data_IF_597204308417
#
_entry.id   IF_597204308417
#
_cell.length_a   1.000
_cell.length_b   1.000
_cell.length_c   1.000
_cell.angle_alpha   90.00
_cell.angle_beta   90.00
_cell.angle_gamma   90.00
#
_symmetry.space_group_name_H-M   'P 1'
#
loop_
_entity.id
_entity.type
_entity.pdbx_description
1 polymer ?
#
# COMPACT_ATOMS: atom_id res chain seq x y z
N UNK A 1 -8.00 16.38 19.33
CA UNK A 1 -7.07 16.06 18.14
C UNK A 1 -6.54 16.99 17.66
N UNK A 2 -4.93 16.03 17.06
CA UNK A 2 -3.65 17.17 16.63
C UNK A 2 -4.35 17.46 15.09
N UNK A 3 -4.05 18.45 14.32
CA UNK A 3 -4.75 19.22 13.20
C UNK A 3 -3.39 19.57 12.44
N UNK A 4 -3.81 19.57 11.18
CA UNK A 4 -2.20 20.28 10.37
C UNK A 4 -3.19 20.66 8.90
N UNK A 5 -2.91 22.23 8.92
CA UNK A 5 -3.51 22.94 7.87
C UNK A 5 -2.62 22.88 6.51
N UNK A 6 -3.11 22.34 5.34
CA UNK A 6 -2.19 22.50 4.20
C UNK A 6 -3.26 23.20 3.13
N UNK A 7 -2.39 23.15 1.90
CA UNK A 7 -2.77 23.49 0.77
C UNK A 7 -3.99 22.88 0.53
N UNK A 8 -4.32 21.78 0.50
CA UNK A 8 -5.31 20.63 0.02
C UNK A 8 -6.19 20.43 0.72
N UNK A 9 -5.79 20.90 2.19
CA UNK A 9 -7.08 20.00 3.23
C UNK A 9 -6.73 20.51 4.47
N UNK A 10 -6.96 19.43 5.53
CA UNK A 10 -6.42 19.17 6.39
C UNK A 10 -6.44 18.34 6.76
N UNK A 11 -4.92 17.51 7.60
CA UNK A 11 -4.60 16.69 8.37
C UNK A 11 -5.17 16.65 10.00
N UNK A 12 -5.88 15.22 9.99
CA UNK A 12 -6.35 14.91 11.63
C UNK A 12 -5.90 13.77 11.59
N UNK A 13 -5.41 13.77 12.98
CA UNK A 13 -4.87 12.65 13.77
C UNK A 13 -6.25 12.26 14.61
N UNK A 14 -6.16 11.37 14.22
CA UNK A 14 -7.98 10.64 14.44
C UNK A 14 -7.47 9.27 15.27
N UNK A 15 -6.25 8.96 16.02
CA UNK A 15 -5.63 8.18 16.33
C UNK A 15 -5.88 6.75 15.96
N UNK A 16 -5.98 5.61 16.69
CA UNK A 16 -6.05 4.36 16.53
C UNK A 16 -7.51 4.01 16.01
N UNK A 17 -7.76 4.44 14.66
CA UNK A 17 -9.53 4.09 14.33
C UNK A 17 -9.83 2.71 14.14
N UNK A 18 -10.86 1.94 14.81
CA UNK A 18 -11.27 0.72 14.66
C UNK A 18 -11.84 0.34 13.11
N UNK A 19 -11.15 -0.85 12.39
CA UNK A 19 -12.00 -1.51 10.96
C UNK A 19 -13.49 -1.61 11.28
N UNK A 20 -14.12 -0.70 9.83
CA UNK A 20 -15.90 -1.55 9.81
C UNK A 20 -16.36 -0.49 10.58
N UNK A 21 -15.84 0.57 11.44
CA UNK A 21 -16.35 1.40 12.40
C UNK A 21 -16.61 3.19 11.92
N UNK A 22 -17.77 3.61 12.86
CA UNK A 22 -17.86 5.25 12.57
C UNK A 22 -17.29 5.66 14.15
N UNK A 23 -16.55 7.07 13.51
CA UNK A 23 -15.82 7.51 14.72
C UNK A 23 -16.73 9.06 14.48
N UNK A 24 -17.55 9.67 15.85
CA UNK A 24 -18.11 11.23 15.72
C UNK A 24 -17.12 11.76 15.83
N UNK A 25 -16.65 12.96 14.93
CA UNK A 25 -15.97 14.26 14.98
C UNK A 25 -16.82 15.10 15.04
N UNK A 26 -16.18 16.44 16.06
CA UNK A 26 -16.52 17.64 16.47
C UNK A 26 -15.98 18.68 16.27
N UNK A 27 -15.99 19.51 15.13
CA UNK A 27 -15.19 20.20 15.19
C UNK A 27 -15.92 21.73 16.30
N UNK A 28 -14.75 21.86 17.14
CA UNK A 28 -14.91 23.58 18.01
C UNK A 28 -13.78 24.19 17.91
N UNK A 29 -13.85 25.30 18.01
CA UNK A 29 -13.45 26.77 18.37
C UNK A 29 -12.52 26.16 19.86
N UNK A 30 -11.36 26.73 19.38
CA UNK A 30 -10.07 26.52 20.45
C UNK A 30 -8.84 26.52 19.99
N UNK A 31 -8.13 27.01 20.98
CA UNK A 31 -6.21 26.07 20.82
C UNK A 31 -5.90 25.36 19.98
N UNK A 32 -5.43 25.40 19.09
CA UNK A 32 -5.05 24.09 18.80
C UNK A 32 -3.79 23.13 19.66
N UNK A 33 -3.85 22.19 19.95
CA UNK A 33 -3.22 21.39 20.68
C UNK A 33 -1.70 20.92 19.79
N UNK A 34 -0.22 21.67 20.00
CA UNK A 34 0.89 21.25 19.29
C UNK A 34 1.04 20.25 19.50
N UNK A 35 1.58 18.65 18.68
CA UNK A 35 1.85 17.70 19.52
C UNK A 35 3.55 17.89 19.08
N UNK A 36 4.46 17.39 20.55
CA UNK A 36 5.95 17.39 20.50
C UNK A 36 5.88 16.27 19.07
N UNK A 37 6.11 16.72 18.35
CA UNK A 37 6.75 15.47 17.51
C UNK A 37 7.99 15.88 16.67
N UNK A 38 8.97 15.10 16.35
CA UNK A 38 10.23 15.31 16.16
C UNK A 38 10.19 15.29 14.47
N UNK A 39 9.66 15.79 13.70
CA UNK A 39 9.04 15.90 12.86
C UNK A 39 10.14 16.84 11.77
N UNK A 40 11.11 16.44 11.26
CA UNK A 40 12.08 17.30 10.78
C UNK A 40 12.18 17.17 9.29
N UNK A 41 12.38 18.49 9.00
CA UNK A 41 12.03 18.61 7.25
C UNK A 41 13.25 19.67 6.54
N UNK A 42 13.76 19.38 5.55
CA UNK A 42 14.46 20.29 5.05
C UNK A 42 14.52 19.87 3.40
N UNK A 43 15.10 20.30 2.45
CA UNK A 43 15.38 19.97 1.08
C UNK A 43 15.85 19.07 1.10
N UNK A 44 16.79 18.36 1.92
CA UNK A 44 18.06 17.19 1.78
C UNK A 44 17.46 16.65 2.81
N UNK A 45 16.61 16.47 4.11
CA UNK A 45 15.75 15.82 4.75
C UNK A 45 14.83 15.53 5.68
N UNK A 46 13.81 14.38 4.98
CA UNK A 46 12.60 13.78 5.79
C UNK A 46 13.31 12.61 7.25
N UNK A 47 12.37 13.57 8.20
CA UNK A 47 13.24 12.24 9.97
C UNK A 47 11.95 12.55 10.75
N UNK A 48 11.17 11.29 11.32
CA UNK A 48 10.68 11.02 12.21
C UNK A 48 11.51 10.48 13.70
N UNK A 49 10.25 9.50 14.37
CA UNK A 49 10.78 9.14 15.32
C UNK A 49 11.70 7.77 15.14
N UNK A 50 11.05 6.98 13.78
CA UNK A 50 11.40 6.03 13.40
C UNK A 50 12.18 5.98 12.12
N UNK A 51 12.33 6.54 11.36
CA UNK A 51 13.01 6.62 10.02
C UNK A 51 13.63 8.21 9.51
N UNK A 52 14.50 7.93 9.21
CA UNK A 52 15.44 9.26 8.59
C UNK A 52 15.64 9.17 7.18
N UNK A 53 15.37 9.90 6.21
CA UNK A 53 15.20 10.10 5.15
C UNK A 53 16.69 11.06 4.31
N UNK A 54 17.17 10.46 3.53
CA UNK A 54 18.42 11.64 2.97
C UNK A 54 18.32 11.87 1.39
N UNK A 55 18.22 13.01 1.11
CA UNK A 55 18.51 13.46 -0.34
C UNK A 55 20.15 13.96 -0.98
N UNK A 56 20.12 13.72 -1.83
CA UNK A 56 21.20 14.99 -2.51
C UNK A 56 21.08 15.66 -3.16
N UNK A 57 21.80 16.85 -4.03
CA UNK A 57 21.71 18.01 -4.62
C UNK A 57 20.85 17.71 -5.58
N UNK A 58 20.94 16.46 -6.32
CA UNK A 58 20.24 15.60 -7.46
C UNK A 58 18.85 15.56 -6.60
N UNK A 59 18.51 15.64 -5.93
CA UNK A 59 17.27 14.85 -5.63
C UNK A 59 17.03 13.36 -5.38
N UNK A 60 17.68 12.66 -5.22
CA UNK A 60 18.40 11.32 -5.36
C UNK A 60 18.02 11.10 -3.60
N UNK A 61 17.11 9.85 -3.29
CA UNK A 61 17.49 9.22 -1.71
C UNK A 61 18.43 8.41 -1.74
N UNK A 62 19.69 9.06 -1.08
CA UNK A 62 21.21 8.51 -0.73
C UNK A 62 21.18 7.58 -0.04
N UNK A 63 20.18 7.66 1.48
CA UNK A 63 19.97 6.92 2.50
C UNK A 63 18.59 6.99 3.32
N UNK A 64 18.25 6.18 4.03
CA UNK A 64 16.95 5.59 4.11
C UNK A 64 17.42 4.51 5.61
N UNK A 65 17.41 5.37 7.01
CA UNK A 65 18.09 4.88 8.00
C UNK A 65 16.76 4.87 8.84
N UNK A 66 16.68 3.17 9.35
CA UNK A 66 15.54 2.82 10.03
C UNK A 66 15.83 2.88 11.71
N UNK A 67 15.35 3.54 12.25
CA UNK A 67 16.10 3.96 13.75
C UNK A 67 15.58 2.90 14.85
N UNK A 68 14.58 2.48 14.79
CA UNK A 68 14.19 1.64 15.69
C UNK A 68 14.73 0.40 15.57
N UNK A 69 15.11 0.09 14.38
CA UNK A 69 16.07 -1.75 13.80
C UNK A 69 17.53 -1.23 13.94
N UNK A 70 18.10 0.41 14.38
CA UNK A 70 19.31 0.62 14.01
C UNK A 70 20.10 0.18 12.66
N UNK A 71 19.93 -0.18 11.69
CA UNK A 71 20.22 -0.05 10.20
C UNK A 71 19.49 0.43 9.23
N UNK A 72 20.75 0.24 8.50
CA UNK A 72 20.65 1.21 6.68
C UNK A 72 19.51 -0.09 6.21
N UNK A 73 18.90 0.78 5.37
CA UNK A 73 17.17 0.20 4.51
C UNK A 73 18.00 -0.02 3.16
N UNK A 74 19.18 1.10 2.66
CA UNK A 74 19.98 0.85 1.35
C UNK A 74 21.32 0.18 1.78
N UNK A 75 21.54 -0.49 0.53
CA UNK A 75 23.08 -0.74 0.50
C UNK A 75 23.89 0.89 0.47
N UNK A 76 25.37 0.13 1.24
CA UNK A 76 26.29 1.23 0.84
C UNK A 76 26.34 1.57 -0.92
N UNK A 77 26.08 3.49 -1.19
CA UNK A 77 26.33 4.21 -2.31
C UNK A 77 25.35 3.80 -2.98
N UNK A 78 23.75 3.11 -2.83
CA UNK A 78 22.70 2.64 -3.59
C UNK A 78 21.81 3.58 -3.55
N UNK A 79 20.89 3.85 -3.89
CA UNK A 79 19.67 5.05 -4.71
C UNK A 79 18.66 4.54 -4.28
N UNK A 80 17.87 5.15 -3.84
CA UNK A 80 15.59 4.96 -3.86
C UNK A 80 15.10 5.49 -4.72
N UNK A 81 14.27 4.96 -4.97
CA UNK A 81 12.97 5.90 -5.65
C UNK A 81 13.89 6.33 -6.99
N UNK A 82 14.37 5.17 -7.95
CA UNK A 82 15.40 5.85 -8.97
C UNK A 82 14.43 5.65 -10.35
N UNK A 83 14.11 6.69 -11.11
CA UNK A 83 13.16 6.00 -12.46
C UNK A 83 14.17 5.87 -12.92
N UNK A 84 13.91 4.99 -14.05
CA UNK A 84 14.54 4.33 -15.22
C UNK A 84 13.28 3.85 -16.14
N UNK A 85 13.86 4.57 -17.34
CA UNK A 85 13.31 3.91 -18.54
C UNK A 85 13.98 3.03 -19.51
N UNK A 86 13.05 2.01 -20.21
CA UNK A 86 13.87 1.31 -20.53
C UNK A 86 13.22 1.00 -21.58
N UNK A 87 13.70 0.29 -23.42
CA UNK A 87 13.59 0.57 -24.70
C UNK A 87 12.61 -0.63 -25.11
N UNK A 88 11.20 -0.32 -25.10
CA UNK A 88 9.90 -1.41 -25.31
C UNK A 88 9.61 -1.53 -25.91
N UNK A 89 10.33 -2.71 -26.83
CA UNK A 89 9.89 -2.68 -28.26
C UNK A 89 9.60 -4.26 -28.60
N UNK A 90 8.41 -4.66 -28.33
CA UNK A 90 8.38 -6.15 -28.22
C UNK A 90 8.37 -6.68 -29.54
N UNK A 91 8.70 -8.28 -29.93
CA UNK A 91 9.04 -9.20 -31.31
C UNK A 91 7.66 -8.88 -31.66
N UNK A 92 6.39 -9.31 -31.32
CA UNK A 92 4.99 -9.24 -31.44
C UNK A 92 4.38 -8.67 -30.15
N UNK A 93 3.21 -8.16 -30.40
CA UNK A 93 2.33 -7.39 -29.35
C UNK A 93 2.15 -6.63 -28.70
N UNK A 94 3.02 -5.58 -29.44
CA UNK A 94 3.31 -4.19 -28.69
C UNK A 94 2.93 -3.79 -27.42
N UNK A 95 1.21 -3.77 -27.17
CA UNK A 95 0.54 -3.52 -26.16
C UNK A 95 0.60 -5.04 -24.95
N UNK A 96 0.69 -6.22 -25.34
CA UNK A 96 0.66 -7.41 -24.62
C UNK A 96 2.18 -7.71 -24.01
N UNK A 97 2.86 -7.83 -25.29
CA UNK A 97 4.29 -8.29 -24.70
C UNK A 97 5.12 -7.43 -24.08
N UNK A 98 6.12 -7.67 -23.00
CA UNK A 98 7.19 -7.21 -22.69
C UNK A 98 8.45 -7.62 -23.22
N UNK A 99 9.55 -7.73 -23.74
CA UNK A 99 10.38 -9.12 -24.32
C UNK A 99 11.44 -8.99 -23.18
N UNK A 100 12.11 -9.88 -22.48
CA UNK A 100 13.07 -10.03 -21.48
C UNK A 100 14.29 -9.14 -21.50
N UNK A 101 14.52 -9.04 -22.57
CA UNK A 101 15.78 -8.15 -23.14
C UNK A 101 15.33 -6.44 -22.94
N UNK A 102 14.36 -5.91 -22.41
CA UNK A 102 14.03 -4.72 -22.30
C UNK A 102 15.03 -4.08 -21.43
N UNK A 103 15.87 -4.98 -20.54
CA UNK A 103 16.86 -3.93 -19.64
C UNK A 103 18.31 -3.88 -20.35
N UNK A 104 18.22 -4.14 -21.70
CA UNK A 104 19.39 -3.75 -22.66
C UNK A 104 20.01 -2.47 -23.24
N UNK A 105 18.58 -1.46 -23.02
CA UNK A 105 18.76 -0.04 -23.21
C UNK A 105 17.90 0.61 -22.04
N UNK A 106 19.25 1.02 -21.08
CA UNK A 106 18.42 2.08 -20.05
C UNK A 106 18.94 3.54 -19.73
N UNK A 107 18.05 4.23 -19.60
CA UNK A 107 18.08 5.70 -19.12
C UNK A 107 17.52 6.01 -17.73
N UNK A 108 18.36 6.97 -17.11
CA UNK A 108 18.22 7.49 -15.67
C UNK A 108 17.45 8.37 -15.82
N UNK A 109 16.72 9.57 -14.56
CA UNK A 109 15.85 10.50 -14.74
C UNK A 109 17.19 11.58 -14.43
N UNK A 110 17.47 12.70 -15.07
CA UNK A 110 18.20 14.09 -15.06
C UNK A 110 18.20 14.39 -13.06
N UNK A 111 19.10 15.02 -13.19
CA UNK A 111 19.01 15.49 -11.97
C UNK A 111 17.75 16.68 -11.79
N UNK A 112 17.56 16.47 -10.14
CA UNK A 112 16.14 17.53 -10.03
C UNK A 112 16.04 18.92 -10.31
N UNK A 113 15.69 19.65 -11.47
CA UNK A 113 15.54 20.79 -11.23
C UNK A 113 15.25 21.90 -10.07
N UNK A 114 13.87 20.99 -9.19
CA UNK A 114 13.91 22.04 -8.35
C UNK A 114 13.89 20.56 -6.98
N UNK A 115 14.04 21.30 -5.70
CA UNK A 115 13.53 20.22 -4.39
C UNK A 115 13.04 21.46 -3.79
N UNK A 116 11.84 21.33 -3.33
CA UNK A 116 10.97 22.60 -2.07
C UNK A 116 10.09 21.53 -0.95
N UNK A 117 10.53 22.44 0.30
CA UNK A 117 9.62 21.89 1.18
C UNK A 117 8.38 22.62 1.32
N UNK A 118 7.09 21.71 0.77
CA UNK A 118 5.85 22.00 0.54
C UNK A 118 5.33 22.06 2.05
N UNK A 119 5.64 21.24 2.63
CA UNK A 119 4.89 20.86 4.12
C UNK A 119 5.57 20.63 5.00
N UNK A 120 5.54 20.88 6.06
CA UNK A 120 6.56 21.11 7.57
C UNK A 120 5.85 21.26 8.50
N UNK A 121 4.18 20.84 8.94
CA UNK A 121 3.30 20.65 9.90
C UNK A 121 3.94 19.63 11.07
N UNK A 122 3.53 19.39 12.22
CA UNK A 122 3.72 18.09 12.67
C UNK A 122 2.86 17.28 12.81
N UNK A 123 2.11 16.70 11.66
CA UNK A 123 1.92 15.47 11.72
C UNK A 123 2.55 14.75 10.35
N UNK A 124 2.73 15.69 9.54
CA UNK A 124 2.91 15.62 8.04
C UNK A 124 4.28 16.02 7.55
N UNK A 125 4.86 15.91 6.95
CA UNK A 125 6.52 16.49 6.19
C UNK A 125 6.44 15.95 4.52
N UNK A 126 6.71 17.31 3.93
CA UNK A 126 6.82 16.87 2.68
C UNK A 126 7.76 17.77 1.52
N UNK A 127 8.80 17.10 0.85
CA UNK A 127 9.27 17.70 -0.04
C UNK A 127 8.80 17.40 -1.55
N UNK A 128 8.95 18.18 -2.46
CA UNK A 128 8.58 18.36 -3.75
C UNK A 128 9.54 18.16 -4.82
N UNK A 129 10.02 17.38 -5.64
CA UNK A 129 11.02 17.39 -5.94
C UNK A 129 10.84 17.27 -7.26
N UNK A 130 11.26 17.96 -8.30
CA UNK A 130 10.68 18.14 -10.13
C UNK A 130 11.63 18.04 -10.48
N UNK A 131 11.66 16.90 -11.89
CA UNK A 131 12.43 15.97 -12.08
C UNK A 131 11.98 15.81 -13.85
N UNK A 132 13.30 15.31 -14.80
CA UNK A 132 12.62 15.11 -16.30
C UNK A 132 13.44 13.84 -16.54
N UNK A 133 12.92 12.90 -17.26
CA UNK A 133 12.85 11.28 -17.75
C UNK A 133 12.47 11.72 -19.37
N UNK A 134 13.96 11.53 -19.93
CA UNK A 134 13.88 11.63 -22.00
C UNK A 134 13.02 12.96 -21.50
N UNK A 135 11.83 12.71 -22.06
CA UNK A 135 10.88 13.85 -22.88
C UNK A 135 9.76 14.20 -22.11
N UNK A 136 10.23 13.78 -20.97
CA UNK A 136 8.53 13.47 -19.90
C UNK A 136 9.30 14.18 -18.44
N UNK A 137 8.21 14.96 -18.49
CA UNK A 137 8.54 15.62 -17.13
C UNK A 137 7.67 15.68 -15.46
N UNK A 138 8.55 15.40 -14.53
CA UNK A 138 7.24 14.83 -13.55
C UNK A 138 7.75 15.72 -12.16
N UNK A 139 6.52 15.37 -11.37
CA UNK A 139 6.59 16.15 -9.76
C UNK A 139 6.40 14.89 -8.65
N UNK A 140 7.08 14.55 -8.41
CA UNK A 140 7.27 14.07 -6.92
C UNK A 140 7.00 14.57 -5.52
N UNK A 141 6.04 14.05 -5.10
CA UNK A 141 5.83 14.88 -3.40
C UNK A 141 5.98 13.58 -2.82
N UNK A 142 7.39 13.61 -1.63
CA UNK A 142 8.02 12.82 -0.85
C UNK A 142 7.58 12.75 0.25
N UNK A 143 6.56 12.16 0.72
CA UNK A 143 6.33 12.42 2.67
C UNK A 143 6.43 11.53 3.84
N UNK A 144 6.44 11.92 5.12
CA UNK A 144 6.62 11.34 5.86
C UNK A 144 5.91 11.64 6.98
N UNK A 145 4.88 10.58 7.56
CA UNK A 145 4.31 10.76 8.62
C UNK A 145 4.35 10.49 9.48
N UNK A 146 4.64 11.16 10.71
CA UNK A 146 4.95 11.60 12.27
C UNK A 146 4.98 10.13 12.82
N UNK A 147 4.38 9.51 12.88
CA UNK A 147 4.22 8.00 13.39
C UNK A 147 4.06 6.96 12.69
N UNK A 148 4.48 7.28 11.15
CA UNK A 148 4.90 6.13 10.55
C UNK A 148 6.23 5.68 10.09
N UNK A 149 6.72 4.11 9.98
CA UNK A 149 8.25 4.44 8.55
C UNK A 149 7.85 4.62 7.74
N UNK A 150 6.34 4.45 6.59
CA UNK A 150 6.21 4.29 5.54
C UNK A 150 6.57 5.82 5.04
N UNK A 151 7.49 5.48 3.71
CA UNK A 151 7.90 6.55 2.51
C UNK A 151 6.69 6.44 1.72
N UNK A 152 6.18 7.73 1.73
CA UNK A 152 4.64 7.84 0.27
C UNK A 152 5.34 8.75 -0.68
N UNK A 153 5.56 8.06 -1.89
CA UNK A 153 5.76 8.86 -3.20
C UNK A 153 4.45 9.11 -3.96
N UNK A 154 4.08 9.87 -3.81
CA UNK A 154 3.01 10.25 -5.42
C UNK A 154 3.58 11.36 -6.19
N UNK A 155 3.22 10.38 -7.28
CA UNK A 155 4.12 11.27 -8.80
C UNK A 155 2.79 11.33 -9.72
N UNK A 156 3.16 12.71 -9.96
CA UNK A 156 2.24 13.30 -11.48
C UNK A 156 3.50 13.55 -12.53
N UNK A 157 3.09 12.94 -13.78
CA UNK A 157 4.00 12.70 -14.64
C UNK A 157 2.93 13.15 -15.76
N UNK A 158 3.66 14.06 -16.71
CA UNK A 158 3.07 14.59 -18.07
C UNK A 158 3.86 13.01 -18.83
N UNK A 159 3.57 12.03 -19.13
CA UNK A 159 4.16 10.90 -19.76
C UNK A 159 4.22 11.04 -21.71
N UNK A 160 5.14 11.70 -22.02
CA UNK A 160 5.37 11.84 -23.80
C UNK A 160 6.32 10.63 -24.25
N UNK A 161 6.67 9.46 -24.02
CA UNK A 161 7.23 8.55 -24.36
C UNK A 161 6.76 7.52 -25.24
N UNK A 162 7.34 7.26 -26.08
CA UNK A 162 6.55 6.16 -27.41
C UNK A 162 7.94 4.84 -27.39
N UNK A 163 7.22 3.58 -27.31
CA UNK A 163 8.16 2.41 -27.01
C UNK A 163 9.06 2.44 -25.71
N UNK A 164 8.55 3.23 -24.36
CA UNK A 164 9.35 3.58 -23.34
C UNK A 164 8.46 2.62 -22.04
N UNK A 165 9.65 1.61 -21.40
CA UNK A 165 8.58 0.95 -19.89
C UNK A 165 9.44 1.67 -18.95
N UNK A 166 8.32 2.95 -18.38
CA UNK A 166 9.07 3.49 -16.81
C UNK A 166 8.70 2.38 -15.61
N UNK A 167 10.52 2.20 -14.81
CA UNK A 167 9.94 1.92 -13.85
C UNK A 167 10.67 2.81 -12.64
N UNK A 168 10.38 2.29 -11.61
CA UNK A 168 10.94 2.88 -10.10
C UNK A 168 11.86 1.60 -9.68
N UNK A 169 13.28 2.08 -8.80
CA UNK A 169 13.90 0.99 -8.54
C UNK A 169 14.31 1.41 -6.60
N UNK A 170 14.21 0.34 -5.85
CA UNK A 170 14.22 0.26 -5.10
C UNK A 170 15.27 -0.81 -4.18
N UNK A 171 16.22 -0.69 -4.48
CA UNK A 171 17.73 -1.56 -3.99
C UNK A 171 17.72 -1.19 -2.40
N UNK A 172 17.52 -2.64 -1.67
CA UNK A 172 17.09 -2.52 -0.59
C UNK A 172 18.67 -3.65 0.39
N UNK A 173 18.81 -3.25 1.54
CA UNK A 173 19.88 -4.46 2.12
C UNK A 173 19.37 -5.45 2.45
N UNK A 174 18.89 -5.98 1.82
CA UNK A 174 18.33 -7.38 2.35
C UNK A 174 18.77 -8.60 1.34
N UNK A 175 19.06 -10.11 2.06
CA UNK A 175 19.83 -11.28 1.40
C UNK A 175 18.28 -12.05 1.12
N UNK A 176 17.64 -12.39 0.42
CA UNK A 176 16.39 -13.89 0.17
C UNK A 176 16.25 -13.73 -0.98
N UNK A 177 16.35 -15.54 -1.14
CA UNK A 177 16.46 -16.40 -2.37
C UNK A 177 14.68 -16.08 -3.56
N UNK A 178 14.28 -15.75 -2.31
CA UNK A 178 12.58 -14.72 -2.98
C UNK A 178 11.91 -14.12 -2.47
N UNK A 179 11.14 -13.25 -3.31
CA UNK A 179 10.37 -12.82 -2.80
C UNK A 179 8.69 -13.05 -2.87
N UNK A 180 7.98 -12.09 -1.68
CA UNK A 180 6.58 -12.12 -2.30
C UNK A 180 5.59 -11.02 -2.86
N UNK A 181 4.89 -11.65 -3.44
CA UNK A 181 4.07 -10.81 -4.63
C UNK A 181 2.54 -11.23 -3.71
N UNK A 182 1.49 -10.07 -3.39
CA UNK A 182 0.17 -10.02 -3.20
C UNK A 182 -0.37 -10.83 -4.51
N UNK A 183 -1.15 -12.16 -4.25
CA UNK A 183 -2.60 -11.99 -5.54
C UNK A 183 -3.73 -11.94 -4.38
N UNK A 184 -4.94 -12.08 -5.20
CA UNK A 184 -6.49 -12.35 -4.90
C UNK A 184 -6.09 -13.59 -3.26
N UNK A 185 -6.36 -12.86 -2.25
CA UNK A 185 -6.83 -13.62 -0.66
C UNK A 185 -5.58 -14.22 -0.44
N UNK A 186 -4.40 -14.05 -0.89
CA UNK A 186 -3.39 -14.30 -0.20
C UNK A 186 -1.86 -14.30 -0.79
N UNK A 187 -1.25 -14.79 -1.13
CA UNK A 187 0.34 -14.63 -1.71
C UNK A 187 0.91 -15.33 -2.29
N UNK A 188 1.77 -15.20 -2.79
CA UNK A 188 3.08 -16.19 -4.00
C UNK A 188 4.47 -16.06 -3.75
N UNK A 189 4.93 -16.96 -3.53
CA UNK A 189 6.97 -16.59 -3.70
C UNK A 189 7.32 -17.12 -4.91
N UNK A 190 8.14 -16.09 -5.73
CA UNK A 190 8.68 -16.16 -6.28
C UNK A 190 10.70 -16.04 -5.95
N UNK A 191 11.50 -16.74 -6.80
CA UNK A 191 12.71 -16.45 -6.39
C UNK A 191 13.38 -14.80 -7.47
N UNK A 192 14.29 -14.32 -6.36
CA UNK A 192 15.11 -13.15 -6.85
C UNK A 192 15.78 -13.48 -8.18
N UNK A 193 16.29 -14.49 -8.09
CA UNK A 193 17.78 -15.08 -9.11
C UNK A 193 16.82 -15.84 -10.25
N UNK A 194 18.05 -15.96 -11.42
CA UNK A 194 17.75 -16.34 -12.85
C UNK A 194 18.55 -17.48 -13.23
N UNK A 195 18.20 -19.22 -11.96
CA UNK A 195 18.85 -20.17 -12.27
C UNK A 195 18.43 -20.78 -13.05
N UNK A 196 17.49 -21.38 -13.26
CA UNK A 196 16.49 -21.90 -14.16
C UNK A 196 15.96 -21.31 -15.20
N UNK A 197 15.50 -21.87 -16.42
CA UNK A 197 14.61 -21.62 -17.07
C UNK A 197 12.83 -20.89 -17.11
N UNK A 198 12.71 -21.25 -16.12
CA UNK A 198 11.29 -20.75 -15.29
C UNK A 198 11.66 -19.74 -14.72
N UNK A 199 12.66 -19.66 -13.88
CA UNK A 199 13.04 -18.35 -13.38
C UNK A 199 13.54 -16.82 -14.20
N UNK A 200 14.13 -17.47 -15.32
CA UNK A 200 14.07 -16.47 -16.70
C UNK A 200 13.35 -15.86 -16.85
N UNK A 201 11.91 -16.90 -17.48
CA UNK A 201 10.62 -16.46 -17.42
C UNK A 201 9.81 -15.69 -16.85
N UNK A 202 10.18 -15.35 -15.66
CA UNK A 202 9.31 -14.29 -14.51
C UNK A 202 10.46 -13.46 -13.87
N UNK A 203 10.58 -12.49 -15.73
CA UNK A 203 11.46 -10.81 -15.37
C UNK A 203 10.51 -10.48 -15.01
N UNK A 204 9.36 -10.47 -14.89
CA UNK A 204 8.13 -9.79 -14.37
C UNK A 204 7.22 -10.34 -13.77
N UNK A 205 6.49 -9.88 -12.75
CA UNK A 205 5.58 -10.58 -12.06
C UNK A 205 4.38 -9.83 -11.82
N UNK A 206 3.29 -10.34 -11.93
CA UNK A 206 1.82 -9.54 -10.93
C UNK A 206 1.76 -9.51 -9.70
N UNK A 207 1.50 -8.10 -8.63
CA UNK A 207 0.99 -8.19 -7.36
C UNK A 207 -0.04 -7.49 -7.48
N UNK A 208 -0.84 -7.11 -6.43
CA UNK A 208 -2.35 -6.22 -6.11
C UNK A 208 -1.91 -4.85 -5.70
N UNK A 209 -1.10 -4.99 -4.67
CA UNK A 209 -1.32 -3.75 -3.70
C UNK A 209 0.32 -3.70 -3.34
N UNK A 210 1.21 -5.29 -3.22
CA UNK A 210 2.21 -4.90 -2.61
C UNK A 210 3.40 -6.00 -3.14
N UNK A 211 4.66 -5.94 -2.78
CA UNK A 211 5.45 -7.11 -3.09
C UNK A 211 6.44 -6.67 -1.87
N UNK A 212 7.19 -7.71 -1.18
CA UNK A 212 8.05 -7.73 -0.26
C UNK A 212 9.26 -8.62 -0.36
N UNK A 213 10.42 -7.52 -0.20
CA UNK A 213 11.22 -8.52 -0.07
C UNK A 213 12.11 -8.94 1.35
N UNK A 214 11.80 -10.51 2.33
CA UNK A 214 12.34 -9.68 3.51
C UNK A 214 13.39 -11.01 3.72
N UNK A 215 14.44 -10.94 4.87
CA UNK A 215 15.07 -12.01 5.48
C UNK A 215 14.67 -12.05 6.74
N UNK A 216 16.03 -12.95 7.47
CA UNK A 216 15.28 -13.49 8.97
C UNK A 216 14.52 -12.44 9.99
N UNK A 217 14.69 -11.78 10.21
CA UNK A 217 14.73 -10.23 11.43
C UNK A 217 14.08 -8.91 10.68
N UNK A 218 14.18 -8.39 9.38
CA UNK A 218 14.36 -7.39 8.77
C UNK A 218 13.78 -7.84 7.27
N UNK A 219 12.92 -6.77 7.00
CA UNK A 219 12.24 -6.69 5.16
C UNK A 219 11.75 -5.23 4.76
N UNK A 220 11.69 -5.44 3.93
CA UNK A 220 11.30 -4.21 3.06
C UNK A 220 10.19 -4.71 2.01
N UNK A 221 8.87 -3.85 2.53
CA UNK A 221 7.77 -3.69 1.42
C UNK A 221 7.58 -2.95 0.46
N UNK A 222 7.21 -2.93 -0.78
CA UNK A 222 7.09 -1.57 -1.85
C UNK A 222 5.48 -1.68 -1.83
N UNK A 223 4.50 -1.00 -1.80
CA UNK A 223 3.24 -0.66 -1.97
C UNK A 223 2.72 0.27 -3.04
N UNK A 224 1.57 -0.10 -3.72
CA UNK A 224 1.43 0.65 -4.58
C UNK A 224 -0.61 0.98 -4.85
N UNK A 225 -0.72 2.03 -5.36
CA UNK A 225 -2.51 2.17 -5.87
C UNK A 225 -2.84 1.63 -7.21
N UNK A 226 -2.23 2.15 -8.17
CA UNK A 226 -2.28 1.13 -9.41
C UNK A 226 -1.64 0.43 -10.40
N UNK A 227 -0.54 -0.01 -9.76
CA UNK A 227 0.61 -0.58 -10.76
C UNK A 227 1.05 -2.28 -10.40
N UNK A 228 0.72 -2.86 -11.17
CA UNK A 228 0.38 -4.22 -11.24
C UNK A 228 1.98 -4.93 -11.86
N UNK A 229 2.45 -4.46 -12.65
CA UNK A 229 4.19 -5.04 -12.92
C UNK A 229 5.02 -4.98 -12.08
N UNK A 230 5.31 -5.84 -11.38
CA UNK A 230 7.32 -6.19 -10.34
C UNK A 230 8.01 -6.61 -11.05
N UNK A 231 8.86 -6.23 -10.66
CA UNK A 231 10.53 -7.63 -10.60
C UNK A 231 11.11 -7.13 -9.55
N UNK A 232 11.68 -8.07 -9.17
CA UNK A 232 12.45 -8.20 -7.82
C UNK A 232 13.65 -9.32 -7.74
N UNK A 233 14.70 -8.64 -8.47
CA UNK A 233 16.26 -9.20 -8.94
C UNK A 233 17.16 -9.08 -7.71
N UNK A 234 18.04 -10.32 -7.67
CA UNK A 234 18.79 -10.50 -5.99
C UNK A 234 17.70 -8.80 -5.17
N UNK A 235 18.40 -8.22 -4.80
CA UNK A 235 18.19 -7.11 -3.42
C UNK A 235 17.62 -5.94 -4.61
N UNK A 236 17.19 -5.67 -5.83
CA UNK A 236 16.37 -5.05 -6.43
C UNK A 236 14.77 -4.91 -6.62
N UNK A 237 14.04 -3.99 -5.50
CA UNK A 237 12.72 -4.18 -5.82
C UNK A 237 12.37 -2.90 -7.06
N UNK A 238 11.79 -3.66 -8.23
CA UNK A 238 10.99 -2.76 -9.21
C UNK A 238 10.15 -2.32 -9.10
N UNK A 239 8.75 -1.62 -9.39
CA UNK A 239 7.83 -1.12 -9.92
C UNK A 239 7.62 -0.58 -11.39
N UNK A 240 6.95 -1.45 -12.38
CA UNK A 240 6.43 -0.65 -13.43
C UNK A 240 5.40 0.33 -13.33
N UNK A 241 5.56 1.48 -13.90
CA UNK A 241 5.03 2.24 -13.73
C UNK A 241 4.06 2.56 -15.07
N UNK A 242 4.54 2.79 -16.37
CA UNK A 242 4.26 3.60 -17.65
C UNK A 242 4.45 2.99 -18.12
N UNK A 243 3.75 2.30 -19.24
CA UNK A 243 4.36 1.72 -20.87
C UNK A 243 3.76 2.78 -21.64
N UNK A 244 4.09 2.85 -22.94
CA UNK A 244 3.91 4.04 -24.42
C UNK A 244 3.72 2.75 -25.28
N UNK A 245 3.16 1.53 -25.38
CA UNK A 245 2.91 0.66 -26.86
C UNK A 245 2.21 2.12 -27.45
N UNK A 246 2.57 1.77 -29.07
CA UNK A 246 1.51 1.97 -29.80
C UNK A 246 0.79 1.35 -30.89
N UNK A 247 0.56 0.06 -30.52
CA UNK A 247 -0.61 -1.30 -31.13
C UNK A 247 -1.29 -1.77 -29.68
N UNK A 248 -2.44 -1.43 -29.84
CA UNK A 248 -3.26 -1.38 -31.09
C UNK A 248 -3.72 0.08 -30.57
N UNK A 249 -3.52 0.79 -29.92
CA UNK A 249 -3.58 2.59 -29.32
C UNK A 249 -2.10 3.21 -29.82
N UNK A 250 -2.24 4.29 -30.51
CA UNK A 250 -0.68 4.73 -31.02
C UNK A 250 -0.38 5.95 -29.91
N UNK A 251 -1.94 6.14 -29.00
CA UNK A 251 -1.42 7.31 -27.76
C UNK A 251 -1.29 6.84 -26.61
N UNK A 252 -1.68 5.52 -26.57
CA UNK A 252 -1.62 4.75 -24.88
C UNK A 252 -0.81 5.29 -24.06
N UNK A 253 -1.45 5.72 -22.88
CA UNK A 253 -0.98 6.20 -21.48
C UNK A 253 -0.45 7.40 -21.64
N UNK A 254 -0.24 8.16 -23.28
CA UNK A 254 0.02 9.62 -23.53
C UNK A 254 -0.68 10.61 -22.30
N UNK A 255 -0.20 11.52 -22.09
CA UNK A 255 -0.51 12.54 -21.30
C UNK A 255 -0.09 12.24 -19.70
N UNK A 256 -1.42 13.44 -18.79
CA UNK A 256 -1.06 13.36 -17.30
C UNK A 256 -1.57 12.35 -16.32
N UNK A 257 -0.50 11.85 -15.94
CA UNK A 257 -0.55 10.28 -15.29
C UNK A 257 -0.22 10.61 -13.84
N UNK A 258 -0.97 9.98 -12.67
CA UNK A 258 -1.09 10.21 -11.25
C UNK A 258 -1.31 8.38 -10.79
N UNK A 259 0.26 8.27 -9.49
CA UNK A 259 0.01 7.26 -8.96
C UNK A 259 1.01 7.14 -7.93
N UNK A 260 0.42 6.31 -6.73
CA UNK A 260 1.35 6.57 -5.55
C UNK A 260 2.05 5.11 -5.06
N UNK A 261 3.32 5.23 -4.70
CA UNK A 261 3.96 4.11 -4.54
C UNK A 261 4.26 4.53 -3.09
N UNK A 262 4.71 3.13 -2.05
CA UNK A 262 4.99 3.64 -0.96
C UNK A 262 6.45 2.59 -0.56
N UNK A 263 7.36 2.97 0.22
CA UNK A 263 8.36 2.08 0.77
C UNK A 263 8.38 2.09 1.86
N UNK A 264 7.86 0.62 2.91
CA UNK A 264 7.70 0.61 3.82
C UNK A 264 8.85 -0.67 4.71
N UNK A 265 9.96 -0.25 5.46
CA UNK A 265 10.26 -1.09 6.03
C UNK A 265 10.24 -1.75 7.06
N UNK A 266 10.09 -2.81 8.03
CA UNK A 266 9.43 -3.38 8.73
C UNK A 266 10.20 -4.40 9.46
N UNK A 267 9.69 -5.21 10.54
CA UNK A 267 10.58 -5.95 11.27
C UNK A 267 9.78 -7.44 10.87
N UNK A 268 11.17 -8.25 10.97
CA UNK A 268 10.80 -9.94 10.51
C UNK A 268 10.67 -9.75 9.23
N UNK A 269 9.52 -10.69 9.16
CA UNK A 269 8.93 -10.75 7.72
C UNK A 269 7.51 -10.09 7.77
N UNK A 270 7.12 -9.98 6.07
CA UNK A 270 6.21 -9.35 5.99
C UNK A 270 4.96 -9.91 6.54
N UNK A 271 3.85 -9.27 6.88
CA UNK A 271 2.62 -9.45 7.59
C UNK A 271 1.75 -8.34 8.15
N UNK A 272 0.98 -8.62 9.02
CA UNK A 272 -0.55 -7.55 9.45
C UNK A 272 0.31 -5.69 9.32
N UNK A 273 1.17 -6.10 9.22
CA UNK A 273 1.61 -4.16 8.90
C UNK A 273 1.64 -3.95 7.76
N UNK A 274 2.18 -4.43 7.24
CA UNK A 274 2.38 -4.33 5.28
C UNK A 274 1.08 -4.72 4.86
N UNK A 275 0.19 -5.71 5.26
CA UNK A 275 -1.05 -5.94 4.68
C UNK A 275 -2.19 -4.57 4.78
N UNK A 276 -2.31 -4.14 5.87
CA UNK A 276 -3.21 -2.92 6.48
C UNK A 276 -2.18 -1.75 5.59
N UNK A 277 -1.11 -1.42 5.51
CA UNK A 277 -1.11 -0.27 5.21
C UNK A 277 -0.99 -0.58 3.51
N UNK A 278 -1.26 -1.55 2.69
CA UNK A 278 -1.02 -1.53 1.09
C UNK A 278 -2.50 -1.60 1.18
N UNK A 279 -3.56 -1.91 2.04
CA UNK A 279 -5.08 -1.70 2.39
C UNK A 279 -5.48 0.33 2.62
N UNK A 280 -4.62 0.24 3.41
CA UNK A 280 -4.99 2.16 4.07
C UNK A 280 -4.46 2.92 2.72
N UNK A 281 -3.80 2.39 2.08
CA UNK A 281 -3.40 3.06 0.57
C UNK A 281 -4.28 2.90 -0.51
N UNK A 282 -5.22 1.86 -0.38
CA UNK A 282 -6.03 1.75 -1.61
C UNK A 282 -7.54 2.04 -0.96
N UNK A 283 -7.99 2.21 0.49
CA UNK A 283 -9.39 2.22 0.51
C UNK A 283 -9.06 3.89 1.59
N UNK A 284 -9.58 4.86 1.16
CA UNK A 284 -9.32 6.04 1.93
C UNK A 284 -10.83 5.80 2.69
N UNK A 285 -10.13 6.72 4.04
CA UNK A 285 -11.53 6.73 4.85
C UNK A 285 -12.69 7.95 4.18
N UNK A 286 -13.94 7.02 4.31
CA UNK A 286 -14.55 8.19 4.44
C UNK A 286 -15.32 9.26 4.91
N UNK A 287 -15.16 10.39 4.65
CA UNK A 287 -15.72 11.78 5.59
C UNK A 287 -16.98 12.02 5.14
N UNK A 288 -17.77 11.89 6.08
CA UNK A 288 -19.50 12.59 6.05
C UNK A 288 -19.82 13.77 7.16
N UNK A 289 -20.16 14.82 6.34
CA UNK A 289 -21.02 15.97 7.25
C UNK A 289 -21.95 15.85 7.47
N UNK A 290 -22.64 15.56 8.46
CA UNK A 290 -24.66 15.80 8.55
C UNK A 290 -24.75 16.85 8.17
N UNK A 291 -26.21 17.05 7.09
CA UNK A 291 -26.54 18.71 7.35
C UNK A 291 -27.50 18.91 8.65
N UNK A 292 -27.84 18.21 9.62
CA UNK A 292 -28.24 18.75 11.11
C UNK A 292 -26.93 18.07 11.94
N UNK A 293 -27.29 18.89 12.42
CA UNK A 293 -26.17 18.86 13.56
C UNK A 293 -27.22 17.88 14.78
N UNK A 294 -26.25 17.10 14.57
CA UNK A 294 -27.76 15.67 16.21
C UNK A 294 -27.70 16.66 16.97
N UNK A 295 -28.55 16.64 17.61
CA UNK A 295 -29.11 17.09 18.92
C UNK A 295 -27.96 16.23 20.10
N UNK A 296 -27.60 15.45 19.90
CA UNK A 296 -26.95 14.62 21.06
C UNK A 296 -25.50 14.54 20.24
N UNK A 297 -24.59 15.55 21.18
CA UNK A 297 -23.25 15.53 21.77
C UNK A 297 -22.76 13.87 21.91
N UNK A 298 -22.20 13.19 21.13
CA UNK A 298 -22.05 12.20 21.21
C UNK A 298 -20.83 12.06 20.14
N UNK A 299 -19.98 11.99 21.02
CA UNK A 299 -18.13 11.53 21.16
C UNK A 299 -18.56 10.12 21.13
N UNK A 300 -19.35 9.24 20.59
CA UNK A 300 -20.04 7.83 20.46
C UNK A 300 -18.98 7.05 19.34
N UNK A 301 -18.14 6.78 19.37
CA UNK A 301 -17.63 5.74 19.03
C UNK A 301 -18.44 4.65 18.01
N UNK A 302 -19.26 4.51 17.01
CA UNK A 302 -20.31 3.21 16.72
C UNK A 302 -19.53 2.36 17.01
N UNK A 303 -20.07 0.50 17.50
CA UNK A 303 -19.27 -0.06 17.47
C UNK A 303 -19.08 -0.92 16.02
N UNK A 304 -18.11 -1.45 15.58
CA UNK A 304 -17.50 -1.98 14.63
C UNK A 304 -18.99 -2.97 13.57
N UNK A 305 -18.85 -2.85 12.77
CA UNK A 305 -19.89 -3.05 11.79
C UNK A 305 -20.15 -4.92 12.54
N UNK A 306 -18.68 -5.34 12.24
CA UNK A 306 -18.16 -6.52 12.13
C UNK A 306 -16.81 -6.78 12.32
N UNK A 307 -16.27 -7.56 13.68
CA UNK A 307 -14.56 -7.42 13.63
C UNK A 307 -14.12 -8.95 13.70
N UNK A 308 -12.89 -9.01 13.66
CA UNK A 308 -12.42 -10.10 14.42
C UNK A 308 -11.39 -10.47 14.81
N UNK A 309 -10.93 -11.39 15.77
CA UNK A 309 -10.01 -11.43 16.61
C UNK A 309 -8.83 -11.64 16.38
N UNK A 310 -8.20 -12.21 14.96
CA UNK A 310 -6.96 -12.62 14.76
C UNK A 310 -6.90 -11.15 13.53
N UNK A 311 -5.84 -10.72 13.39
CA UNK A 311 -5.33 -9.64 12.57
C UNK A 311 -4.51 -10.47 11.33
N UNK A 312 -4.34 -11.80 11.04
CA UNK A 312 -4.27 -12.16 10.05
C UNK A 312 -5.11 -12.69 9.01
N UNK A 313 -6.66 -12.19 9.43
CA UNK A 313 -7.78 -12.68 8.98
C UNK A 313 -8.23 -11.38 8.31
N UNK A 314 -8.31 -11.51 7.18
CA UNK A 314 -8.78 -9.55 6.56
C UNK A 314 -10.23 -10.08 6.12
N UNK A 315 -11.20 -9.02 6.56
CA UNK A 315 -12.35 -8.72 6.14
C UNK A 315 -12.49 -8.71 4.77
N UNK A 316 -13.05 -9.02 4.20
CA UNK A 316 -12.78 -8.29 2.21
C UNK A 316 -13.98 -7.92 1.77
N UNK A 317 -15.20 -8.72 2.41
CA UNK A 317 -15.97 -8.09 1.73
C UNK A 317 -17.40 -8.34 2.76
N UNK A 318 -18.20 -7.50 2.57
CA UNK A 318 -19.30 -7.45 3.60
C UNK A 318 -20.75 -6.55 2.80
N UNK A 319 -21.80 -7.46 2.36
CA UNK A 319 -22.89 -7.22 1.59
C UNK A 319 -23.60 -7.50 1.79
N UNK A 320 -24.96 -7.21 1.44
CA UNK A 320 -26.37 -8.02 1.91
C UNK A 320 -26.44 -9.46 0.64
N UNK A 321 -27.09 -10.36 1.19
CA UNK A 321 -27.54 -11.62 0.48
C UNK A 321 -28.26 -11.01 -0.54
N UNK A 322 -27.86 -11.90 -2.05
CA UNK A 322 -28.80 -11.88 -3.19
C UNK A 322 -30.04 -12.03 -3.00
N UNK A 323 -30.94 -13.34 -2.16
CA UNK A 323 -31.80 -12.92 -1.96
C UNK A 323 -32.22 -12.12 -0.69
N UNK A 324 -32.11 -11.14 -0.51
CA UNK A 324 -32.32 -10.15 0.65
C UNK A 324 -32.36 -10.66 1.82
N UNK A 325 -32.01 -12.19 2.40
CA UNK A 325 -32.06 -12.61 3.57
C UNK A 325 -30.81 -12.71 4.50
N UNK A 326 -30.18 -11.32 5.18
CA UNK A 326 -29.12 -11.85 5.65
C UNK A 326 -27.70 -10.69 4.95
N UNK A 327 -26.69 -10.82 5.69
CA UNK A 327 -25.37 -10.32 5.42
C UNK A 327 -24.62 -11.28 5.53
N UNK A 328 -23.53 -10.75 3.97
CA UNK A 328 -22.78 -11.86 3.57
C UNK A 328 -21.06 -11.30 3.99
N UNK A 329 -20.73 -11.75 4.74
CA UNK A 329 -19.05 -11.58 5.17
C UNK A 329 -18.17 -12.33 4.34
N UNK A 330 -17.25 -11.93 3.84
CA UNK A 330 -16.35 -12.87 3.26
C UNK A 330 -14.81 -12.41 3.85
N UNK A 331 -14.61 -13.64 4.24
CA UNK A 331 -12.84 -13.34 5.10
C UNK A 331 -11.93 -13.99 4.74
N UNK A 332 -10.74 -13.83 4.21
CA UNK A 332 -9.88 -15.00 4.30
C UNK A 332 -8.30 -14.61 4.92
N UNK A 333 -7.47 -15.90 5.62
CA UNK A 333 -6.42 -16.10 5.92
C UNK A 333 -5.24 -15.95 4.79
N UNK A 334 -4.56 -14.95 5.29
CA UNK A 334 -3.14 -14.01 4.42
C UNK A 334 -2.15 -14.15 4.95
N UNK A 335 -1.43 -15.33 6.18
CA UNK A 335 -0.40 -15.43 6.09
C UNK A 335 0.06 -17.14 6.44
N UNK A 336 -1.11 -18.06 5.74
CA UNK A 336 -0.48 -19.84 5.91
C UNK A 336 -0.81 -19.84 7.56
N UNK A 337 -1.55 -19.30 8.17
CA UNK A 337 -1.88 -19.95 9.43
C UNK A 337 -3.40 -20.24 9.62
N UNK A 338 -2.97 -21.39 10.59
CA UNK A 338 -4.22 -22.19 11.06
C UNK A 338 -4.75 -21.72 12.41
N UNK A 339 -6.13 -21.60 12.42
CA UNK A 339 -6.18 -21.33 14.18
C UNK A 339 -8.07 -21.29 14.01
N UNK A 340 -8.06 -21.14 15.65
CA UNK A 340 -9.98 -20.35 15.62
C UNK A 340 -9.73 -19.16 15.46
N UNK A 341 -11.01 -18.99 14.61
CA UNK A 341 -11.32 -17.28 14.71
C UNK A 341 -12.51 -17.00 15.45
N UNK A 342 -12.67 -15.70 16.03
CA UNK A 342 -13.89 -15.22 16.31
C UNK A 342 -14.52 -14.17 15.98
N UNK A 343 -15.89 -14.09 15.41
CA UNK A 343 -16.66 -12.82 14.74
C UNK A 343 -17.06 -12.02 15.55
N UNK A 344 -17.25 -10.68 16.10
CA UNK A 344 -18.11 -10.28 17.05
C UNK A 344 -18.98 -9.04 15.63
N UNK A 345 -20.60 -9.00 15.96
CA UNK A 345 -21.09 -8.46 15.15
C UNK A 345 -21.42 -6.99 16.02
N UNK A 346 -21.92 -6.15 15.40
CA UNK A 346 -22.58 -4.66 16.28
C UNK A 346 -23.77 -5.01 16.14
N UNK A 347 -24.54 -6.01 16.31
CA UNK A 347 -25.99 -6.39 16.02
C UNK A 347 -26.07 -8.04 16.59
N UNK A 348 -27.47 -8.59 16.87
CA UNK A 348 -27.39 -9.60 17.69
C UNK A 348 -27.86 -10.38 16.26
N UNK A 349 -27.19 -11.39 16.63
CA UNK A 349 -27.53 -12.76 15.29
C UNK A 349 -28.53 -14.05 15.63
N UNK A 350 -29.25 -14.04 14.79
CA UNK A 350 -30.16 -15.06 15.30
C UNK A 350 -29.91 -16.65 14.32
N UNK A 351 -28.95 -16.84 13.41
CA UNK A 351 -28.79 -17.33 12.36
C UNK A 351 -27.32 -17.52 11.71
N UNK A 352 -26.20 -18.26 11.56
CA UNK A 352 -25.02 -17.69 10.80
C UNK A 352 -24.79 -18.95 10.15
N UNK A 353 -25.05 -18.90 8.84
CA UNK A 353 -24.40 -20.22 7.98
C UNK A 353 -22.94 -20.21 6.94
N UNK A 354 -21.56 -21.04 7.26
CA UNK A 354 -21.05 -21.11 5.91
C UNK A 354 -21.88 -21.51 5.00
N UNK A 355 -21.28 -20.32 3.90
CA UNK A 355 -22.15 -20.02 2.56
C UNK A 355 -20.47 -20.19 1.66
N UNK A 356 -20.88 -21.51 0.30
CA UNK A 356 -19.97 -21.24 -0.92
C UNK A 356 -20.05 -19.40 -1.40
N UNK A 357 -19.03 -19.52 -3.12
CA UNK A 357 -18.86 -17.74 -3.35
C UNK A 357 -20.58 -17.64 -3.88
N UNK A 358 -20.94 -18.29 -4.11
CA UNK A 358 -22.82 -18.21 -4.62
C UNK A 358 -23.24 -17.93 -3.11
N UNK A 359 -23.51 -17.91 -1.87
CA UNK A 359 -24.22 -17.79 -1.07
C UNK A 359 -25.38 -18.86 -0.50
N UNK A 360 -25.15 -20.19 -1.35
CA UNK A 360 -25.75 -21.30 -1.06
C UNK A 360 -25.24 -21.72 0.50
N UNK A 361 -26.03 -22.44 1.16
CA UNK A 361 -25.58 -22.18 2.46
C UNK A 361 -25.23 -23.78 3.05
N UNK A 362 -24.37 -24.17 3.56
CA UNK A 362 -23.49 -25.00 4.00
C UNK A 362 -23.68 -25.34 5.33
N UNK A 363 -22.74 -25.82 6.05
CA UNK A 363 -23.26 -25.82 7.59
C UNK A 363 -23.23 -24.62 8.15
N UNK A 364 -24.03 -24.74 8.98
CA UNK A 364 -25.07 -24.09 10.15
C UNK A 364 -23.74 -23.68 11.37
N UNK A 365 -23.29 -22.27 11.65
CA UNK A 365 -22.17 -22.00 12.92
C UNK A 365 -22.77 -22.10 13.64
N UNK A 366 -22.84 -21.69 14.98
CA UNK A 366 -23.30 -21.71 16.62
C UNK A 366 -22.83 -19.87 16.58
N UNK A 367 -24.24 -19.78 17.25
CA UNK A 367 -23.60 -17.83 17.47
C UNK A 367 -24.31 -17.85 18.65
N UNK A 368 -23.51 -16.91 19.54
CA UNK A 368 -23.97 -16.88 20.92
C UNK A 368 -24.24 -14.98 20.94
N UNK A 369 -25.76 -14.80 21.19
CA UNK A 369 -25.86 -13.09 21.16
C UNK A 369 -24.88 -12.47 19.90
N UNK A 370 -24.11 -12.05 19.59
CA UNK A 370 -23.34 -11.36 18.71
C UNK A 370 -21.92 -11.87 18.30
N UNK A 371 -21.86 -12.77 18.70
CA UNK A 371 -20.08 -13.27 18.27
C UNK A 371 -20.82 -14.49 18.21
N UNK A 372 -19.82 -15.67 17.20
CA UNK A 372 -19.62 -16.71 16.07
C UNK A 372 -18.08 -16.85 16.47
N UNK A 373 -18.31 -18.13 16.17
CA UNK A 373 -16.25 -19.03 16.37
C UNK A 373 -16.30 -20.03 15.01
N UNK A 374 -15.44 -20.03 14.44
CA UNK A 374 -15.07 -20.88 13.39
C UNK A 374 -13.72 -21.15 13.41
N UNK A 375 -13.41 -22.54 12.99
CA UNK A 375 -11.51 -22.76 12.56
C UNK A 375 -11.23 -22.54 11.12
N UNK A 376 -10.03 -21.99 10.62
CA UNK A 376 -9.68 -21.35 9.77
C UNK A 376 -8.50 -22.07 9.16
N UNK A 377 -8.12 -22.38 7.72
CA UNK A 377 -7.00 -23.30 7.30
C UNK A 377 -5.74 -21.78 6.91
N UNK A 378 -4.63 -22.68 6.35
CA UNK A 378 -4.11 -21.25 5.56
C UNK A 378 -4.27 -20.96 4.25
N UNK A 379 -4.51 -19.99 3.91
CA UNK A 379 -5.22 -19.54 2.81
C UNK A 379 -6.74 -19.52 2.35
N UNK A 380 -7.57 -20.04 3.45
CA UNK A 380 -8.92 -20.54 3.24
C UNK A 380 -9.47 -19.07 3.24
N UNK A 381 -10.64 -19.14 2.24
CA UNK A 381 -11.65 -18.17 1.74
C UNK A 381 -12.95 -18.68 2.95
N UNK A 382 -13.52 -17.99 3.76
CA UNK A 382 -14.70 -18.30 4.14
C UNK A 382 -15.72 -17.12 4.22
N UNK A 383 -16.88 -17.52 3.34
CA UNK A 383 -17.70 -16.53 3.25
C UNK A 383 -18.79 -16.95 4.47
N UNK A 384 -19.14 -16.53 5.34
CA UNK A 384 -20.34 -16.28 6.31
C UNK A 384 -21.70 -15.54 5.63
N UNK A 385 -22.89 -16.16 5.67
CA UNK A 385 -24.18 -15.78 6.00
C UNK A 385 -24.75 -15.46 7.09
N UNK A 386 -25.08 -13.93 7.94
CA UNK A 386 -25.15 -13.28 9.36
C UNK A 386 -26.66 -13.43 8.91
N UNK A 387 -27.39 -14.16 9.41
CA UNK A 387 -29.25 -13.33 9.81
C UNK A 387 -29.04 -12.41 11.46
N UNK A 388 -30.03 -11.27 10.64
CA UNK A 388 -29.80 -10.73 11.78
C UNK A 388 -31.08 -10.96 13.09
N UNK A 389 -31.11 -10.81 14.26
CA UNK A 389 -32.10 -10.94 15.39
C UNK A 389 -33.27 -10.15 15.78
#
# INVERSE_FOLDING_TARGET
MYVQSTNSGTWIDAGALHQLSITGLQIVEGEQKQPSTELIVTPELLENTSTRIELNSAGDIVRIYDKVREREVLPEGAIANQFQAFEDRPMNWDAWDVDIFYDDKQWLADPATSIRVVESGPLRATIEVQRQILHSKYTQLISLNYNSPQLDITTDIDWRERHILLKVAFPVDILSPVATYEIQWGNVQRPTHRNTSWDWARFETCAQKFVDLSEGDYGVSVLNDCKYGHDIKENVIRISLLRSPTMPDPEADQGAQRFTYSLLPHAGNWGEETIRAAYALNDPLIVYTPEQKADTAAEQQLPAFVRVDKPNVIIETIKRAEDGNGIIVRLYESQRRRGRVTLTTGFNLAEVWHTNLLEENGEQVQCQGNELTFSIKPYEIVTLRLVQA
#
